data_IF_869243823834
#
_entry.id   IF_869243823834
#
_cell.length_a   1.000
_cell.length_b   1.000
_cell.length_c   1.000
_cell.angle_alpha   90.00
_cell.angle_beta   90.00
_cell.angle_gamma   90.00
#
_symmetry.space_group_name_H-M   'P 1'
#
loop_
_entity.id
_entity.type
_entity.pdbx_description
1 polymer ?
#
# COMPACT_ATOMS: atom_id res chain seq x y z
N UNK A 1 -0.41 11.89 19.86
CA UNK A 1 -0.58 11.40 18.55
C UNK A 1 -0.57 9.93 18.24
N UNK A 2 -2.13 9.65 17.49
CA UNK A 2 -2.03 8.00 17.39
C UNK A 2 -0.78 7.57 16.71
N UNK A 3 -0.40 6.32 17.02
CA UNK A 3 0.33 5.42 16.35
C UNK A 3 0.04 5.47 15.11
N UNK A 4 -0.96 4.98 14.42
CA UNK A 4 -1.57 5.16 13.30
C UNK A 4 -1.22 6.07 12.20
N UNK A 5 -0.96 7.69 13.18
CA UNK A 5 -0.70 8.80 12.19
C UNK A 5 0.89 9.06 11.97
N UNK A 6 1.95 8.24 12.87
CA UNK A 6 3.18 8.21 13.13
C UNK A 6 3.33 7.50 11.90
N UNK A 7 2.92 6.33 11.52
CA UNK A 7 2.96 5.41 11.07
C UNK A 7 2.88 5.57 9.52
N UNK A 8 1.84 6.04 9.19
CA UNK A 8 1.11 7.13 7.72
C UNK A 8 2.60 8.16 7.11
N UNK A 9 2.79 8.67 8.71
CA UNK A 9 3.92 9.76 8.13
C UNK A 9 4.99 9.10 7.58
N UNK A 10 5.88 7.93 8.27
CA UNK A 10 6.93 7.20 8.11
C UNK A 10 6.98 6.85 6.68
N UNK A 11 5.88 6.26 6.54
CA UNK A 11 5.89 5.04 5.43
C UNK A 11 5.61 6.52 3.89
N UNK A 12 4.81 7.63 4.17
CA UNK A 12 5.37 8.99 3.13
C UNK A 12 6.01 9.01 3.21
N UNK A 13 7.33 9.42 4.31
CA UNK A 13 8.51 10.01 3.84
C UNK A 13 9.49 8.95 3.23
N UNK A 14 9.22 7.89 3.76
CA UNK A 14 10.21 6.68 3.10
C UNK A 14 9.52 6.41 1.40
N UNK A 15 8.34 6.96 1.15
CA UNK A 15 8.07 6.43 -0.18
C UNK A 15 8.67 7.51 -0.67
N UNK A 16 8.09 8.75 -0.48
CA UNK A 16 8.64 10.33 -1.35
C UNK A 16 10.11 10.42 -1.10
N UNK A 17 10.99 10.00 -0.15
CA UNK A 17 12.39 10.05 -0.19
C UNK A 17 12.97 9.12 -1.09
N UNK A 18 12.67 7.85 -1.66
CA UNK A 18 13.10 6.81 -2.36
C UNK A 18 12.41 7.59 -3.82
N UNK A 19 11.36 7.25 -4.20
CA UNK A 19 11.07 8.44 -5.09
C UNK A 19 11.70 9.61 -5.85
N UNK A 20 11.98 10.41 -4.89
CA UNK A 20 12.28 11.53 -5.38
C UNK A 20 11.51 12.56 -5.18
N UNK A 21 10.08 11.93 -5.25
CA UNK A 21 9.27 13.72 -5.21
C UNK A 21 8.18 12.97 -4.30
N UNK A 22 7.22 13.98 -4.09
CA UNK A 22 5.86 13.56 -3.54
C UNK A 22 4.85 13.28 -3.94
N UNK A 23 5.36 11.62 -3.90
CA UNK A 23 4.21 10.62 -4.50
C UNK A 23 2.89 10.53 -3.64
N UNK A 24 2.95 10.37 -2.40
CA UNK A 24 2.15 9.68 -2.00
C UNK A 24 1.87 10.71 -0.55
N UNK A 25 0.60 11.15 -0.21
CA UNK A 25 0.72 11.82 1.17
C UNK A 25 -0.61 11.05 2.37
N UNK A 26 -0.42 11.59 3.28
CA UNK A 26 -1.23 10.77 4.43
C UNK A 26 -2.49 10.79 4.54
N UNK A 27 -2.87 11.41 3.69
CA UNK A 27 -4.36 12.14 3.60
C UNK A 27 -4.75 11.23 2.35
N UNK A 28 -4.14 10.52 1.56
CA UNK A 28 -3.95 9.82 -0.01
C UNK A 28 -4.19 8.40 0.72
N UNK A 29 -3.41 8.17 1.27
CA UNK A 29 -3.24 6.69 2.07
C UNK A 29 -4.67 6.41 2.73
N UNK A 30 -4.91 7.48 3.67
CA UNK A 30 -6.46 7.18 4.55
C UNK A 30 -7.35 7.09 3.48
N UNK A 31 -7.69 8.34 2.60
CA UNK A 31 -8.12 7.88 1.73
C UNK A 31 -8.97 6.56 0.57
N UNK A 32 -7.36 5.77 0.02
CA UNK A 32 -7.46 4.38 -0.37
C UNK A 32 -7.42 3.55 0.50
N UNK A 33 -7.21 3.34 2.23
CA UNK A 33 -7.64 2.70 2.98
C UNK A 33 -9.13 2.44 2.84
N UNK A 34 -9.63 4.03 2.99
CA UNK A 34 -11.09 3.92 3.38
C UNK A 34 -12.07 3.20 1.82
N UNK A 35 -11.83 3.96 0.60
CA UNK A 35 -11.99 2.88 -0.50
C UNK A 35 -11.96 1.42 -0.82
N UNK A 36 -10.72 1.04 -0.32
CA UNK A 36 -10.52 -0.25 -0.33
C UNK A 36 -11.57 -1.48 0.75
N UNK A 37 -11.70 -0.61 2.30
CA UNK A 37 -12.94 -1.15 2.68
C UNK A 37 -14.10 -0.95 2.05
N UNK A 38 -14.44 -0.13 1.86
CA UNK A 38 -15.76 0.34 1.01
C UNK A 38 -15.62 -1.26 -0.36
N UNK A 39 -14.66 -1.41 -1.56
CA UNK A 39 -14.66 -2.07 -2.35
C UNK A 39 -14.57 -3.64 -1.51
N UNK A 40 -13.91 -3.86 -0.27
CA UNK A 40 -13.96 -5.17 0.29
C UNK A 40 -15.55 -5.86 0.62
N UNK A 41 -16.23 -4.26 1.13
CA UNK A 41 -17.70 -4.65 1.78
C UNK A 41 -18.83 -4.97 0.61
N UNK A 42 -18.45 -3.97 -0.99
CA UNK A 42 -19.05 -4.15 -1.31
C UNK A 42 -19.95 -5.02 -2.93
N UNK A 43 -18.12 -5.42 -3.14
CA UNK A 43 -17.56 -6.55 -4.49
C UNK A 43 -16.85 -7.75 -4.14
N UNK A 44 -16.06 -7.18 -2.60
CA UNK A 44 -15.67 -8.75 -1.79
C UNK A 44 -14.40 -8.97 -2.66
N UNK A 45 -13.68 -9.92 -2.38
CA UNK A 45 -11.71 -9.91 -2.60
C UNK A 45 -11.26 -9.58 -3.85
N UNK A 46 -11.81 -10.44 -4.96
CA UNK A 46 -11.08 -10.28 -6.27
C UNK A 46 -11.08 -8.71 -6.98
N UNK A 47 -12.06 -8.01 -6.52
CA UNK A 47 -11.99 -6.34 -6.76
C UNK A 47 -11.07 -5.48 -6.08
N UNK A 48 -10.97 -6.15 -4.61
CA UNK A 48 -10.21 -5.21 -3.83
C UNK A 48 -8.70 -5.44 -4.38
N UNK A 49 -8.57 -7.04 -4.78
CA UNK A 49 -7.23 -7.20 -5.51
C UNK A 49 -6.53 -6.58 -6.53
N UNK A 50 -7.77 -6.58 -7.32
CA UNK A 50 -7.47 -5.95 -8.52
C UNK A 50 -7.64 -4.42 -8.51
N UNK A 51 -8.32 -3.46 -7.22
CA UNK A 51 -8.33 -2.09 -7.10
C UNK A 51 -6.56 -1.77 -5.99
N UNK A 52 -5.99 -2.61 -5.43
CA UNK A 52 -4.66 -2.51 -5.23
C UNK A 52 -3.73 -2.86 -6.33
N UNK A 53 -3.91 -3.56 -7.16
CA UNK A 53 -3.08 -3.82 -8.47
C UNK A 53 -2.93 -2.57 -9.33
N UNK A 54 -4.11 -2.02 -9.50
CA UNK A 54 -4.69 -0.88 -10.40
C UNK A 54 -3.90 0.23 -9.48
N UNK A 55 -3.93 0.41 -8.32
CA UNK A 55 -3.64 1.47 -7.57
C UNK A 55 -2.75 1.67 -7.34
N UNK A 56 -1.21 0.65 -7.57
CA UNK A 56 -0.13 0.88 -7.59
C UNK A 56 0.28 1.45 -9.13
N UNK A 57 -0.53 1.08 -10.16
CA UNK A 57 0.14 1.39 -11.37
C UNK A 57 -0.23 3.20 -11.45
N UNK A 58 -1.73 3.27 -10.96
CA UNK A 58 -1.89 4.86 -10.85
C UNK A 58 -0.86 5.97 -9.96
N UNK A 59 -0.12 5.05 -9.07
CA UNK A 59 0.44 5.66 -8.03
C UNK A 59 1.77 5.70 -8.58
N UNK A 60 2.53 5.32 -9.40
CA UNK A 60 3.70 4.98 -10.00
C UNK A 60 3.78 4.63 -11.11
N UNK A 61 4.83 5.14 -11.70
CA UNK A 61 5.40 4.83 -13.34
C UNK A 61 6.30 3.97 -13.18
N UNK A 62 6.17 2.97 -14.33
CA UNK A 62 6.92 1.85 -14.61
C UNK A 62 8.46 2.47 -14.50
N UNK A 63 9.15 2.97 -14.49
CA UNK A 63 10.47 3.28 -13.90
C UNK A 63 10.63 3.63 -12.53
N UNK A 64 9.35 4.33 -11.70
CA UNK A 64 9.17 4.40 -10.19
C UNK A 64 9.23 2.72 -9.76
N UNK A 65 8.28 1.66 -10.16
CA UNK A 65 8.18 0.79 -9.58
C UNK A 65 9.19 -0.40 -9.62
N UNK A 66 10.04 0.22 -10.44
CA UNK A 66 11.50 -0.34 -10.98
C UNK A 66 12.55 0.07 -9.79
N UNK A 67 12.86 1.38 -9.82
CA UNK A 67 13.34 2.33 -8.67
C UNK A 67 12.98 1.88 -7.09
N UNK A 68 11.86 1.45 -7.07
CA UNK A 68 11.38 0.55 -5.86
C UNK A 68 11.65 -0.35 -5.53
N UNK A 69 11.40 -1.57 -6.63
CA UNK A 69 11.35 -3.00 -6.53
C UNK A 69 13.33 -3.27 -6.56
N UNK A 70 13.93 -2.19 -7.08
CA UNK A 70 15.43 -2.42 -6.09
C UNK A 70 15.82 -1.97 -5.06
N UNK A 71 14.90 -1.21 -4.24
CA UNK A 71 15.38 -0.65 -3.02
C UNK A 71 14.67 -1.48 -1.90
N UNK A 72 16.20 -2.15 -1.11
CA UNK A 72 15.30 -3.37 0.19
C UNK A 72 14.40 -2.47 1.02
N UNK A 73 14.17 -1.33 0.97
CA UNK A 73 13.09 -0.19 1.59
C UNK A 73 11.67 -0.61 1.08
N UNK A 74 11.60 -1.30 -0.27
CA UNK A 74 10.46 -1.53 -0.76
C UNK A 74 9.84 -2.80 -0.65
N UNK A 75 10.40 -3.77 -0.37
CA UNK A 75 9.74 -5.37 0.52
C UNK A 75 9.86 -4.77 1.85
N UNK A 76 10.24 -4.09 2.80
CA UNK A 76 9.59 -3.54 3.66
C UNK A 76 8.19 -2.96 3.66
N UNK A 77 8.30 -1.84 2.42
CA UNK A 77 7.16 -0.83 2.17
C UNK A 77 6.19 -1.61 2.16
N UNK A 78 6.03 -2.51 0.66
CA UNK A 78 4.56 -3.46 0.67
C UNK A 78 4.19 -4.25 1.35
N UNK A 79 5.08 -4.60 2.16
CA UNK A 79 5.16 -5.77 3.74
C UNK A 79 4.25 -5.03 4.46
N UNK A 80 4.86 -3.40 4.86
CA UNK A 80 4.04 -2.51 6.02
C UNK A 80 2.70 -2.37 5.61
N UNK A 81 2.49 -2.20 4.36
CA UNK A 81 1.46 -1.52 3.74
C UNK A 81 0.40 -2.54 3.63
N UNK A 82 1.06 -3.94 3.49
CA UNK A 82 0.06 -4.77 3.44
C UNK A 82 -0.65 -5.55 5.10
N UNK A 83 0.50 -5.14 6.41
CA UNK A 83 0.37 -5.55 7.49
C UNK A 83 -0.96 -4.34 7.90
N UNK A 84 -0.34 -3.35 7.37
CA UNK A 84 -1.80 -1.98 7.52
C UNK A 84 -2.98 -2.80 7.13
N UNK A 85 -3.30 -2.92 5.78
CA UNK A 85 -4.43 -3.33 5.36
C UNK A 85 -5.40 -4.82 6.45
N UNK A 86 -3.91 -5.55 7.21
CA UNK A 86 -4.75 -6.06 7.60
C UNK A 86 -5.41 -6.61 9.14
N UNK A 87 -4.63 -5.10 9.28
CA UNK A 87 -5.21 -4.32 10.84
C UNK A 87 -5.93 -3.19 10.91
N UNK A 88 -6.19 -2.64 9.63
CA UNK A 88 -7.35 -2.09 9.18
C UNK A 88 -8.32 -3.11 8.86
N UNK A 89 -8.58 -4.32 8.67
CA UNK A 89 -9.66 -5.77 8.58
C UNK A 89 -10.09 -5.00 7.07
N UNK A 90 -9.14 -5.04 5.76
CA UNK A 90 -9.16 -4.85 4.61
C UNK A 90 -8.72 -6.03 3.87
N UNK A 91 -8.12 -6.64 4.36
CA UNK A 91 -7.08 -7.93 3.60
C UNK A 91 -7.52 -8.99 5.07
N UNK A 92 -7.18 -9.97 4.94
CA UNK A 92 -6.88 -11.10 5.82
C UNK A 92 -5.33 -11.49 5.94
N UNK A 93 -5.11 -11.83 7.05
CA UNK A 93 -3.49 -12.01 7.19
C UNK A 93 -3.09 -13.37 5.83
N UNK A 94 -4.05 -14.29 5.61
CA UNK A 94 -3.83 -15.13 4.34
C UNK A 94 -3.92 -14.17 3.31
N UNK A 95 -4.55 -13.48 3.27
CA UNK A 95 -4.63 -12.94 1.80
C UNK A 95 -3.37 -12.01 1.59
N UNK A 96 -3.00 -11.02 2.92
CA UNK A 96 -1.30 -10.79 2.62
C UNK A 96 -0.34 -11.19 2.52
N UNK A 97 -0.13 -12.41 3.21
CA UNK A 97 0.79 -13.83 3.01
C UNK A 97 0.50 -13.66 1.26
N UNK A 98 -0.35 -14.25 0.35
CA UNK A 98 -0.48 -14.44 -1.03
C UNK A 98 -0.13 -13.25 -1.36
N UNK A 99 -0.51 -12.09 -1.65
CA UNK A 99 0.16 -10.71 -2.07
C UNK A 99 1.58 -10.56 -1.63
N UNK A 100 2.34 -10.96 -0.44
CA UNK A 100 3.63 -10.58 -0.29
C UNK A 100 4.52 -11.93 -1.03
N UNK A 101 3.74 -12.94 -1.99
CA UNK A 101 4.63 -14.00 -2.41
C UNK A 101 4.68 -13.47 -4.17
N UNK A 102 3.20 -12.89 -4.60
CA UNK A 102 2.79 -12.40 -5.78
C UNK A 102 3.87 -11.34 -6.15
N UNK A 103 4.21 -10.03 -5.13
CA UNK A 103 4.84 -8.76 -5.05
C UNK A 103 6.57 -8.62 -5.26
N UNK A 104 6.58 -9.29 -4.04
CA UNK A 104 7.81 -9.43 -3.71
C UNK A 104 9.09 -10.95 -4.24
#
# INVERSE_FOLDING_TARGET
MSEKKRFYRELCKNVNRILGRRAVTVDRIVRYVAEAKRIRRTKGTMDLIHFLTTLRERLFTPEEVKRLKQSSQYKEFSSRLLDLMVYEGVITVGESRMLKRMVF
#
